data_IF_192856689860
#
_entry.id   IF_192856689860
#
_cell.length_a   1.000
_cell.length_b   1.000
_cell.length_c   1.000
_cell.angle_alpha   90.00
_cell.angle_beta   90.00
_cell.angle_gamma   90.00
#
_symmetry.space_group_name_H-M   'P 1'
#
loop_
_entity.id
_entity.type
_entity.pdbx_description
1 polymer ?
#
# COMPACT_ATOMS: atom_id res chain seq x y z
N UNK A 1 8.79 -18.70 11.83
CA UNK A 1 9.31 -17.89 13.61
C UNK A 1 7.79 -18.32 14.13
N UNK A 2 8.22 -19.05 15.56
CA UNK A 2 6.90 -19.16 16.58
C UNK A 2 6.10 -17.71 17.02
N UNK A 3 5.09 -17.25 16.71
CA UNK A 3 4.48 -16.86 16.84
C UNK A 3 4.29 -16.41 18.62
N UNK A 4 4.93 -15.61 19.30
CA UNK A 4 4.43 -15.34 20.68
C UNK A 4 3.53 -14.47 21.14
N UNK A 5 2.32 -15.34 21.70
CA UNK A 5 1.06 -14.77 22.10
C UNK A 5 1.80 -13.43 22.57
N UNK A 6 2.15 -13.44 23.62
CA UNK A 6 2.15 -12.31 24.50
C UNK A 6 2.92 -11.32 23.96
N UNK A 7 3.46 -11.22 22.94
CA UNK A 7 4.16 -10.33 22.07
C UNK A 7 3.27 -9.75 20.78
N UNK A 8 2.52 -10.66 20.62
CA UNK A 8 1.40 -9.99 19.38
C UNK A 8 0.19 -9.56 19.93
N UNK A 9 0.19 -9.53 21.06
CA UNK A 9 -1.43 -9.29 21.91
C UNK A 9 -0.60 -7.87 22.10
N UNK A 10 0.45 -7.68 23.01
CA UNK A 10 0.94 -6.15 23.18
C UNK A 10 0.89 -5.48 22.01
N UNK A 11 1.47 -5.99 20.80
CA UNK A 11 1.42 -5.00 19.66
C UNK A 11 0.34 -4.55 19.29
N UNK A 12 -0.58 -5.82 19.53
CA UNK A 12 -2.30 -5.43 18.89
C UNK A 12 -2.98 -4.54 19.65
N UNK A 13 -2.46 -4.66 21.05
CA UNK A 13 -3.32 -3.79 22.13
C UNK A 13 -2.37 -2.27 21.71
N UNK A 14 -1.37 -1.87 21.30
CA UNK A 14 -0.78 -0.72 20.87
C UNK A 14 -1.91 -0.44 19.62
N UNK A 15 -1.71 -1.13 18.89
CA UNK A 15 -2.76 -0.73 17.40
C UNK A 15 -4.10 -0.06 17.67
N UNK A 16 -4.69 -1.01 18.59
CA UNK A 16 -6.40 -0.67 19.45
C UNK A 16 -5.70 0.94 19.86
N UNK A 17 -4.78 0.93 20.90
CA UNK A 17 -4.58 2.23 21.82
C UNK A 17 -4.32 3.44 20.88
N UNK A 18 -3.95 3.02 19.85
CA UNK A 18 -3.93 4.72 18.39
C UNK A 18 -4.95 5.07 17.67
N UNK A 19 -6.07 4.20 17.50
CA UNK A 19 -7.34 4.77 16.69
C UNK A 19 -7.48 6.31 17.18
N UNK A 20 -7.80 6.70 16.44
CA UNK A 20 -8.04 8.07 16.27
C UNK A 20 -6.75 8.84 16.19
N UNK A 21 -5.84 8.17 16.36
CA UNK A 21 -4.35 9.09 15.92
C UNK A 21 -3.38 8.87 14.67
N UNK A 22 -2.48 9.80 14.84
CA UNK A 22 -1.89 10.06 13.42
C UNK A 22 -0.55 8.93 13.71
N UNK A 23 -0.55 8.04 14.65
CA UNK A 23 0.30 6.92 15.36
C UNK A 23 -0.24 5.45 15.02
N UNK A 24 -1.47 5.77 14.12
CA UNK A 24 -2.38 3.97 14.08
C UNK A 24 -1.36 3.43 12.27
N UNK A 25 -1.34 4.39 12.08
CA UNK A 25 -0.23 3.55 10.59
C UNK A 25 0.68 2.77 11.20
N UNK A 26 1.53 3.83 11.64
CA UNK A 26 3.04 3.17 12.40
C UNK A 26 2.91 2.17 12.93
N UNK A 27 1.76 1.89 14.09
CA UNK A 27 1.44 0.89 14.97
C UNK A 27 1.01 -0.49 14.33
N UNK A 28 -0.27 -0.17 13.38
CA UNK A 28 -0.45 -1.39 12.54
C UNK A 28 0.19 -2.11 11.83
N UNK A 29 1.92 -1.11 11.18
CA UNK A 29 2.62 -1.93 10.30
C UNK A 29 4.10 -2.25 10.75
N UNK A 30 3.99 -1.64 12.11
CA UNK A 30 4.65 -2.34 13.35
C UNK A 30 4.01 -3.26 13.56
N UNK A 31 3.32 -3.91 13.99
CA UNK A 31 2.53 -4.86 14.27
C UNK A 31 1.96 -6.02 13.00
N UNK A 32 1.97 -5.63 11.49
CA UNK A 32 2.15 -6.58 10.62
C UNK A 32 3.80 -7.28 10.21
N UNK A 33 4.23 -6.08 10.20
CA UNK A 33 6.04 -6.47 10.06
C UNK A 33 6.54 -7.60 11.23
N UNK A 34 6.21 -7.92 11.63
CA UNK A 34 6.16 -8.57 13.51
C UNK A 34 5.13 -10.23 12.71
N UNK A 35 4.15 -10.40 12.15
CA UNK A 35 3.54 -11.49 12.00
C UNK A 35 4.23 -12.38 10.73
N UNK A 36 4.57 -11.26 9.11
CA UNK A 36 4.42 -11.71 8.20
C UNK A 36 5.68 -11.24 7.30
N UNK A 37 6.54 -11.42 6.82
CA UNK A 37 7.58 -10.99 5.67
C UNK A 37 7.08 -9.46 5.01
N UNK A 38 7.58 -8.75 5.54
CA UNK A 38 7.07 -7.64 4.95
C UNK A 38 8.68 -6.86 4.81
N UNK A 39 9.20 -6.22 3.93
CA UNK A 39 10.51 -5.47 4.18
C UNK A 39 9.79 -4.09 4.07
N UNK A 40 9.33 -3.79 3.10
CA UNK A 40 8.12 -2.07 2.99
C UNK A 40 6.93 -2.35 2.78
N UNK A 41 6.19 -1.26 3.13
CA UNK A 41 4.88 -1.16 2.88
C UNK A 41 4.35 0.55 2.20
N UNK A 42 3.57 1.12 1.66
CA UNK A 42 2.88 1.66 2.08
C UNK A 42 1.55 2.12 1.88
N UNK A 43 0.90 3.02 2.83
CA UNK A 43 -0.64 3.07 2.74
C UNK A 43 -1.25 4.26 1.83
N UNK A 44 -2.22 3.97 1.12
CA UNK A 44 -2.83 4.72 0.39
C UNK A 44 -4.18 4.90 0.66
N UNK A 45 -4.18 6.03 1.05
CA UNK A 45 -5.89 6.63 1.50
C UNK A 45 -6.73 7.43 0.06
N UNK A 46 -7.53 6.59 -0.66
CA UNK A 46 -7.88 7.25 -2.12
C UNK A 46 -9.36 7.61 -1.52
N UNK A 47 -10.12 9.29 -1.97
CA UNK A 47 -10.84 9.23 -2.34
C UNK A 47 -11.55 10.09 -3.81
N UNK A 48 -12.22 9.35 -4.11
CA UNK A 48 -13.01 9.18 -5.90
C UNK A 48 -12.52 10.60 -6.65
N UNK A 49 -12.08 11.75 -5.98
CA UNK A 49 -12.25 13.16 -6.56
C UNK A 49 -10.85 13.89 -5.85
N UNK A 50 -10.15 13.29 -5.46
CA UNK A 50 -9.05 13.64 -5.05
C UNK A 50 -7.68 12.77 -5.16
N UNK A 51 -6.29 13.16 -5.29
CA UNK A 51 -5.65 12.39 -5.34
C UNK A 51 -5.09 11.85 -3.77
N UNK A 52 -4.44 10.56 -4.27
CA UNK A 52 -4.54 9.91 -2.66
C UNK A 52 -3.88 10.27 -2.01
N UNK A 53 -3.91 10.02 -0.64
CA UNK A 53 -3.00 10.77 0.25
C UNK A 53 -2.03 9.45 0.81
N UNK A 54 -1.12 9.47 0.69
CA UNK A 54 0.24 8.78 1.60
C UNK A 54 -0.13 9.02 3.35
N UNK A 55 -0.89 7.72 4.04
CA UNK A 55 -0.61 7.49 5.42
C UNK A 55 0.39 7.11 5.90
N UNK A 56 1.26 5.95 5.36
CA UNK A 56 2.00 5.12 5.68
C UNK A 56 3.17 5.40 4.37
N UNK A 57 4.43 5.47 4.54
CA UNK A 57 5.18 4.54 3.55
C UNK A 57 6.41 4.77 4.73
N UNK A 58 7.33 3.52 4.37
CA UNK A 58 8.58 3.19 4.61
C UNK A 58 9.79 3.07 3.65
N UNK A 59 9.11 3.00 2.26
CA UNK A 59 10.47 3.05 1.16
C UNK A 59 11.84 3.73 1.49
N UNK A 60 12.34 2.93 0.81
CA UNK A 60 14.06 3.35 1.07
C UNK A 60 13.81 5.23 0.20
N UNK A 61 15.13 5.78 0.72
CA UNK A 61 15.12 7.38 0.75
C UNK A 61 15.78 7.73 -0.93
N UNK A 62 16.53 6.66 -1.55
CA UNK A 62 16.96 6.94 -2.53
C UNK A 62 15.94 7.24 -4.10
N UNK A 63 14.80 7.10 -3.76
CA UNK A 63 13.36 7.01 -4.63
C UNK A 63 12.34 7.41 -3.93
N UNK A 64 12.19 8.42 -3.06
CA UNK A 64 11.26 8.22 -2.11
C UNK A 64 10.26 9.89 -2.69
N UNK A 65 11.21 11.13 -2.44
CA UNK A 65 10.66 12.40 -2.79
C UNK A 65 9.87 12.60 -4.25
N UNK A 66 10.67 12.52 -5.79
CA UNK A 66 10.43 12.61 -7.08
C UNK A 66 9.35 11.48 -7.03
N UNK A 67 9.23 10.33 -6.92
CA UNK A 67 8.70 9.49 -7.55
C UNK A 67 7.21 9.42 -6.81
N UNK A 68 7.02 9.66 -5.72
CA UNK A 68 5.92 10.03 -5.01
C UNK A 68 4.83 10.94 -5.46
N UNK A 69 6.05 12.22 -5.37
CA UNK A 69 5.34 13.41 -6.35
C UNK A 69 4.70 13.36 -7.41
N UNK A 70 5.31 12.17 -8.36
CA UNK A 70 4.79 12.46 -9.67
C UNK A 70 3.73 11.05 -9.40
N UNK A 71 3.85 10.12 -8.46
CA UNK A 71 2.49 9.83 -8.42
C UNK A 71 1.10 10.35 -7.93
N UNK A 72 1.54 11.28 -7.16
CA UNK A 72 0.54 11.74 -6.54
C UNK A 72 0.09 13.12 -7.47
N UNK A 73 0.65 13.82 -8.33
CA UNK A 73 0.34 14.34 -9.67
C UNK A 73 -0.61 13.84 -10.54
N UNK A 74 -0.71 12.71 -10.81
CA UNK A 74 -2.25 11.81 -11.74
C UNK A 74 -1.48 10.89 -12.16
N UNK A 75 -0.45 10.13 -11.62
CA UNK A 75 0.13 8.57 -12.29
C UNK A 75 -0.47 7.67 -11.72
N UNK A 76 -1.06 8.03 -9.94
CA UNK A 76 -2.26 6.95 -9.99
C UNK A 76 -3.44 5.97 -10.21
N UNK A 77 -3.59 7.42 -11.80
CA UNK A 77 -4.70 6.69 -12.46
C UNK A 77 -4.71 5.65 -13.37
N UNK A 78 -3.32 5.42 -13.60
CA UNK A 78 -2.45 4.43 -14.80
C UNK A 78 -2.49 3.29 -13.64
N UNK A 79 -2.38 3.11 -12.20
CA UNK A 79 -2.08 1.88 -11.40
C UNK A 79 -2.82 1.15 -11.59
N UNK A 80 -2.86 -0.25 -11.64
CA UNK A 80 -3.64 -0.97 -11.51
C UNK A 80 -4.79 -1.46 -10.14
N UNK A 81 -3.63 -1.37 -9.08
CA UNK A 81 -4.66 -0.75 -8.57
C UNK A 81 -5.84 -0.05 -7.57
N UNK A 82 -5.34 0.91 -8.02
CA UNK A 82 -6.54 1.91 -8.70
C UNK A 82 -7.95 1.54 -9.11
N UNK A 83 -7.54 1.29 -10.22
CA UNK A 83 -8.12 0.95 -11.12
C UNK A 83 -9.23 -0.45 -10.55
N UNK A 84 -8.36 -1.56 -10.27
CA UNK A 84 -9.37 -2.59 -9.09
C UNK A 84 -9.98 -1.99 -8.35
N UNK A 85 -10.15 -1.08 -7.33
CA UNK A 85 -10.81 -0.62 -6.99
C UNK A 85 -11.74 0.42 -7.28
N UNK A 86 -11.87 0.69 -8.18
CA UNK A 86 -12.77 1.79 -8.92
C UNK A 86 -13.76 0.76 -9.32
N UNK A 87 -13.08 -0.58 -9.83
CA UNK A 87 -14.02 -1.26 -10.75
C UNK A 87 -14.67 -2.83 -9.62
N UNK A 88 -14.45 -2.33 -8.79
CA UNK A 88 -14.81 -2.83 -7.70
C UNK A 88 -14.26 -3.80 -6.85
N UNK A 89 -12.92 -4.19 -6.90
CA UNK A 89 -12.59 -5.25 -6.18
C UNK A 89 -12.20 -4.40 -4.73
N UNK A 90 -11.76 -5.58 -4.03
CA UNK A 90 -11.87 -5.30 -2.37
C UNK A 90 -11.20 -7.04 -1.79
N UNK A 91 -10.40 -6.28 -1.24
CA UNK A 91 -9.41 -7.91 -0.37
C UNK A 91 -8.25 -7.93 -1.43
N UNK A 92 -7.64 -9.31 -1.23
CA UNK A 92 -5.90 -9.31 -1.39
C UNK A 92 -5.63 -9.51 -2.74
N UNK A 93 -4.78 -8.74 -3.24
CA UNK A 93 -4.15 -8.95 -4.77
C UNK A 93 -2.47 -9.19 -4.79
N UNK A 94 -1.72 -9.45 -5.84
CA UNK A 94 -0.40 -9.70 -5.99
C UNK A 94 -0.80 -8.81 -7.56
N UNK A 95 0.01 -7.63 -7.30
CA UNK A 95 -0.09 -7.17 -8.54
C UNK A 95 0.34 -6.99 -10.13
N UNK A 96 0.16 -8.36 -10.42
CA UNK A 96 0.73 -8.81 -11.54
C UNK A 96 -0.78 -9.68 -12.04
N UNK A 97 -1.55 -10.27 -11.00
CA UNK A 97 -2.72 -10.07 -10.57
C UNK A 97 -3.96 -9.38 -11.68
N UNK A 98 -3.93 -7.97 -11.12
CA UNK A 98 -4.56 -7.06 -11.59
C UNK A 98 -3.91 -5.97 -12.85
N UNK A 99 -2.51 -5.95 -12.78
CA UNK A 99 -1.84 -5.87 -13.86
C UNK A 99 -2.43 -5.98 -15.31
N UNK A 100 -2.86 -5.51 -16.44
CA UNK A 100 -3.21 -5.80 -17.84
C UNK A 100 -2.28 -6.30 -18.44
N UNK A 101 -2.35 -7.10 -19.32
CA UNK A 101 -1.09 -7.63 -20.37
C UNK A 101 -0.61 -6.59 -21.17
N UNK A 102 0.82 -6.55 -20.86
CA UNK A 102 1.78 -5.49 -21.45
C UNK A 102 2.07 -4.69 -20.00
N UNK A 103 1.56 -4.72 -19.23
CA UNK A 103 1.84 -3.68 -17.94
C UNK A 103 3.37 -3.14 -18.17
N UNK A 104 4.08 -4.28 -17.56
CA UNK A 104 5.45 -4.57 -17.60
C UNK A 104 5.84 -3.86 -19.08
N UNK A 105 5.57 -3.46 -20.17
CA UNK A 105 5.91 -3.09 -21.03
C UNK A 105 5.46 -1.70 -21.47
N UNK A 106 4.69 -0.98 -20.57
CA UNK A 106 3.88 0.30 -20.65
C UNK A 106 5.38 1.43 -20.18
N UNK A 107 5.08 2.36 -20.69
CA UNK A 107 5.68 3.80 -20.53
C UNK A 107 5.66 3.96 -18.85
N UNK A 108 4.20 3.77 -18.44
CA UNK A 108 4.17 3.61 -17.05
C UNK A 108 5.22 2.95 -16.34
N UNK A 109 5.36 1.52 -16.38
CA UNK A 109 5.78 0.56 -15.52
C UNK A 109 7.14 0.88 -16.04
N UNK A 110 7.67 1.53 -16.89
CA UNK A 110 9.36 2.05 -17.31
C UNK A 110 9.62 3.17 -16.49
N UNK A 111 8.92 4.13 -16.65
CA UNK A 111 9.30 5.47 -15.89
C UNK A 111 9.02 5.75 -14.68
N UNK A 112 8.03 4.85 -13.72
CA UNK A 112 7.79 5.09 -12.55
C UNK A 112 7.81 3.86 -11.87
N UNK A 113 7.26 2.17 -12.09
CA UNK A 113 7.25 1.26 -11.27
C UNK A 113 8.78 0.57 -11.59
N UNK A 114 9.43 0.54 -12.45
CA UNK A 114 10.74 0.07 -12.25
C UNK A 114 11.63 0.36 -11.60
N UNK A 115 11.51 1.52 -11.10
CA UNK A 115 12.91 2.47 -10.21
C UNK A 115 12.17 1.98 -9.01
N UNK A 116 10.83 1.79 -8.34
CA UNK A 116 10.31 1.32 -7.20
C UNK A 116 11.45 0.34 -6.34
N UNK A 117 11.61 -0.93 -7.49
CA UNK A 117 12.82 -2.36 -7.06
C UNK A 117 11.80 -3.40 -6.79
N UNK A 118 10.46 -3.01 -6.98
CA UNK A 118 8.91 -3.82 -6.81
C UNK A 118 9.36 -5.43 -7.63
N UNK A 119 9.39 -6.30 -7.27
CA UNK A 119 9.58 -7.76 -7.86
C UNK A 119 8.36 -8.56 -7.60
N UNK A 120 7.74 -8.20 -6.15
CA UNK A 120 6.83 -9.44 -5.84
C UNK A 120 5.72 -8.19 -4.87
N UNK A 121 5.00 -7.69 -5.80
CA UNK A 121 4.50 -6.50 -4.66
C UNK A 121 2.92 -6.81 -4.39
N UNK A 122 2.29 -7.41 -3.71
CA UNK A 122 1.01 -7.80 -3.41
C UNK A 122 0.23 -6.87 -2.36
N UNK A 123 -0.82 -6.45 -1.57
CA UNK A 123 -1.47 -5.80 -1.45
C UNK A 123 -2.92 -6.21 -1.03
N UNK A 124 -3.84 -5.23 -0.09
CA UNK A 124 -5.14 -5.83 0.21
C UNK A 124 -6.33 -3.94 0.24
N UNK A 125 -7.00 -4.00 -1.08
CA UNK A 125 -7.70 -2.89 -1.29
C UNK A 125 -9.18 -2.86 0.11
N UNK A 126 -9.14 -2.01 1.11
CA UNK A 126 -10.33 -2.09 1.61
C UNK A 126 -10.78 -0.85 1.13
N UNK A 127 -12.22 -1.35 0.89
CA UNK A 127 -13.52 -0.50 0.47
C UNK A 127 -13.85 -0.17 1.31
N UNK A 128 -14.11 1.75 2.03
CA UNK A 128 -14.38 1.85 3.14
C UNK A 128 -15.68 3.33 3.52
N UNK A 129 -15.82 3.07 1.91
CA UNK A 129 -17.73 3.58 0.95
C UNK A 129 -17.61 3.64 0.23
N UNK A 130 -18.71 3.75 -0.76
CA UNK A 130 -18.76 4.43 -2.08
C UNK A 130 -17.63 4.87 -2.78
N UNK A 131 -16.99 6.03 -2.18
CA UNK A 131 -16.43 6.71 -2.78
C UNK A 131 -14.83 6.93 -2.31
N UNK A 132 -14.49 5.75 -1.13
CA UNK A 132 -13.25 5.93 -0.43
C UNK A 132 -12.83 4.34 -0.48
N UNK A 133 -11.66 3.96 -0.49
CA UNK A 133 -10.96 3.02 -0.30
C UNK A 133 -9.40 3.45 0.47
N UNK A 134 -8.54 1.94 1.12
CA UNK A 134 -7.29 2.14 1.58
C UNK A 134 -6.85 0.90 0.88
N UNK A 135 -5.46 1.36 0.35
CA UNK A 135 -4.76 0.40 -0.23
C UNK A 135 -3.43 0.02 0.53
N UNK A 136 -3.27 -0.98 1.21
CA UNK A 136 -2.48 -1.09 2.12
C UNK A 136 -1.39 -2.14 1.05
N UNK A 137 -0.31 -1.16 0.24
CA UNK A 137 1.05 -2.09 -0.93
C UNK A 137 2.08 -2.67 0.70
N UNK A 138 2.59 -3.77 0.23
CA UNK A 138 3.25 -4.77 1.17
C UNK A 138 4.22 -5.13 -0.05
N UNK A 139 6.08 -4.78 0.05
CA UNK A 139 6.69 -5.64 -0.40
C UNK A 139 7.96 -6.83 0.31
N UNK A 140 7.76 -7.81 -0.21
CA UNK A 140 8.72 -8.93 0.37
C UNK A 140 9.76 -9.62 -0.82
#
# INVERSE_FOLDING_TARGET
>A
MAINLADFSKRLAAVVASIGQESLPDHLMVFLKKQVDIDNAVILFYHREQPPKVTYNDLPSINRSTHITLFLKGAYLLDPCYRAAREGFNGYYQLDQLAPAGFRKSEYYKNYFRYTGLIDECGYIFKLGPDNFLNVEYFS
#
